data_IF_066876951339
#
_entry.id   IF_066876951339
#
_cell.length_a   1.000
_cell.length_b   1.000
_cell.length_c   1.000
_cell.angle_alpha   90.00
_cell.angle_beta   90.00
_cell.angle_gamma   90.00
#
_symmetry.space_group_name_H-M   'P 1'
#
loop_
_entity.id
_entity.type
_entity.pdbx_description
1 polymer ?
#
# COMPACT_ATOMS: atom_id res chain seq x y z
N UNK A 1 -31.91 -13.67 4.74
CA UNK A 1 -30.90 -13.35 3.75
C UNK A 1 -29.66 -13.88 4.21
N UNK A 2 -29.38 -14.93 4.35
CA UNK A 2 -28.37 -15.45 5.31
C UNK A 2 -26.83 -14.95 5.40
N UNK A 3 -26.83 -14.73 6.92
CA UNK A 3 -24.95 -14.00 6.69
C UNK A 3 -23.84 -15.46 6.69
N UNK A 4 -23.61 -15.13 5.32
CA UNK A 4 -22.46 -15.93 4.45
C UNK A 4 -21.07 -15.13 4.93
N UNK A 5 -20.46 -15.16 6.03
CA UNK A 5 -19.14 -14.36 6.33
C UNK A 5 -18.26 -15.53 6.03
N UNK A 6 -18.02 -14.98 4.63
CA UNK A 6 -16.35 -15.48 3.93
C UNK A 6 -15.16 -15.19 4.53
N UNK A 7 -15.20 -16.29 5.43
CA UNK A 7 -13.90 -16.67 5.61
C UNK A 7 -12.37 -15.74 5.16
N UNK A 8 -12.14 -14.61 4.36
CA UNK A 8 -10.98 -14.35 3.66
C UNK A 8 -9.42 -15.00 3.83
N UNK A 9 -9.51 -15.70 3.31
CA UNK A 9 -8.24 -16.97 3.32
C UNK A 9 -7.31 -15.96 3.18
N UNK A 10 -6.07 -16.33 4.05
CA UNK A 10 -4.81 -15.61 3.97
C UNK A 10 -3.85 -15.27 2.10
N UNK A 11 -4.43 -14.23 1.93
CA UNK A 11 -4.24 -14.56 0.64
C UNK A 11 -2.02 -14.42 0.57
N UNK A 12 -1.68 -14.93 -0.50
CA UNK A 12 -0.38 -15.13 -0.82
C UNK A 12 0.52 -14.11 -0.89
N UNK A 13 -0.33 -12.64 -1.33
CA UNK A 13 0.20 -11.84 -0.98
C UNK A 13 0.88 -11.38 0.31
N UNK A 14 2.43 -11.48 0.54
CA UNK A 14 3.38 -10.90 1.38
C UNK A 14 4.11 -9.87 0.92
N UNK A 15 4.08 -8.97 1.71
CA UNK A 15 5.41 -7.75 1.35
C UNK A 15 6.72 -8.19 1.40
N UNK A 16 7.24 -8.93 2.06
CA UNK A 16 8.84 -10.14 0.92
C UNK A 16 8.52 -9.89 -0.29
N UNK A 17 6.95 -10.93 -1.04
CA UNK A 17 6.55 -11.13 -2.40
C UNK A 17 6.78 -10.34 -3.32
N UNK A 18 5.85 -9.13 -2.72
CA UNK A 18 5.69 -7.94 -3.30
C UNK A 18 6.86 -6.86 -3.57
N UNK A 19 7.98 -6.82 -2.71
CA UNK A 19 9.38 -6.43 -3.18
C UNK A 19 10.52 -6.86 -3.58
N UNK A 20 10.43 -8.40 -3.91
CA UNK A 20 11.07 -9.34 -4.90
C UNK A 20 10.53 -10.41 -5.91
N UNK A 21 9.55 -10.31 -5.70
CA UNK A 21 9.05 -11.21 -6.97
C UNK A 21 8.90 -10.42 -8.12
N UNK A 22 9.51 -10.92 -9.58
CA UNK A 22 9.78 -10.03 -10.53
C UNK A 22 8.55 -9.58 -11.05
N UNK A 23 7.06 -10.40 -10.48
CA UNK A 23 6.12 -10.01 -11.08
C UNK A 23 5.66 -8.88 -10.65
N UNK A 24 5.82 -8.10 -9.87
CA UNK A 24 5.58 -6.50 -9.24
C UNK A 24 6.88 -5.71 -9.00
N UNK A 25 7.48 -5.73 -10.02
CA UNK A 25 8.90 -5.09 -10.68
C UNK A 25 8.17 -3.93 -11.21
N UNK A 26 7.50 -3.78 -12.22
CA UNK A 26 6.55 -2.87 -12.30
C UNK A 26 5.87 -1.87 -11.71
N UNK A 27 5.25 -2.56 -10.36
CA UNK A 27 4.49 -1.77 -9.33
C UNK A 27 5.39 -1.31 -8.66
N UNK A 28 6.28 -1.63 -8.58
CA UNK A 28 7.43 -0.92 -7.50
C UNK A 28 7.89 -0.02 -7.96
N UNK A 29 8.31 0.21 -9.46
CA UNK A 29 9.07 1.03 -10.18
C UNK A 29 8.14 2.22 -9.91
N UNK A 30 6.71 2.31 -10.16
CA UNK A 30 5.14 3.41 -10.05
C UNK A 30 5.27 3.67 -8.63
N UNK A 31 5.79 2.80 -7.42
CA UNK A 31 5.71 3.18 -6.55
C UNK A 31 6.91 3.92 -6.02
N UNK A 32 8.12 3.51 -6.76
CA UNK A 32 9.48 4.46 -6.56
C UNK A 32 9.20 5.98 -6.94
N UNK A 33 8.82 5.64 -8.30
CA UNK A 33 8.13 7.46 -8.69
C UNK A 33 7.15 8.12 -8.06
N UNK A 34 6.16 7.55 -7.70
CA UNK A 34 5.47 8.38 -6.86
C UNK A 34 6.00 8.94 -5.33
N UNK A 35 7.22 8.16 -4.97
CA UNK A 35 7.73 8.48 -3.60
C UNK A 35 8.54 9.85 -3.82
N UNK A 36 9.14 9.75 -5.78
CA UNK A 36 9.78 10.83 -5.97
C UNK A 36 8.88 12.49 -5.80
N UNK A 37 7.64 11.82 -6.88
CA UNK A 37 6.36 13.21 -7.14
C UNK A 37 5.62 13.54 -5.83
N UNK A 38 5.08 12.71 -4.78
CA UNK A 38 4.49 13.51 -3.99
C UNK A 38 4.86 14.37 -3.05
N UNK A 39 6.24 14.31 -2.39
CA UNK A 39 6.68 15.51 -2.11
C UNK A 39 6.86 16.75 -3.07
N UNK A 40 7.13 16.78 -4.10
CA UNK A 40 7.04 17.81 -5.33
C UNK A 40 5.51 18.25 -5.28
N UNK A 41 4.77 17.13 -5.53
CA UNK A 41 3.07 17.96 -5.89
C UNK A 41 2.96 18.49 -4.50
N UNK A 42 3.23 18.44 -3.61
CA UNK A 42 2.71 18.77 -1.92
C UNK A 42 3.15 20.22 -1.89
N UNK A 43 4.50 20.69 -2.21
CA UNK A 43 4.72 22.02 -2.65
C UNK A 43 4.12 23.02 -3.58
N UNK A 44 3.41 22.19 -4.80
CA UNK A 44 2.67 22.75 -5.77
C UNK A 44 1.14 23.07 -4.47
N UNK A 45 0.65 21.83 -4.26
CA UNK A 45 -0.72 21.99 -3.62
C UNK A 45 -0.57 22.81 -1.96
N UNK A 46 0.87 23.39 -1.67
CA UNK A 46 0.44 24.37 -0.50
C UNK A 46 0.35 25.63 -0.56
N UNK A 47 0.57 25.84 -2.31
CA UNK A 47 -0.02 27.19 -2.69
C UNK A 47 -1.44 27.45 -2.97
N UNK A 48 -1.85 26.14 -3.04
CA UNK A 48 -3.53 26.41 -3.60
C UNK A 48 -4.36 27.36 -2.49
N UNK A 49 -5.29 27.69 -2.26
CA UNK A 49 -6.00 28.19 -1.80
C UNK A 49 -7.05 27.26 -0.71
N UNK A 50 -7.19 27.46 0.57
CA UNK A 50 -7.75 27.09 1.60
C UNK A 50 -9.14 26.57 0.81
N UNK A 51 -9.84 27.27 0.25
CA UNK A 51 -11.81 26.84 0.00
C UNK A 51 -11.57 25.68 -1.16
N UNK A 52 -10.43 25.62 -2.08
CA UNK A 52 -9.80 24.57 -3.33
C UNK A 52 -9.66 23.97 -2.42
N UNK A 53 -8.80 23.61 -1.14
CA UNK A 53 -7.97 22.28 -1.25
C UNK A 53 -8.52 21.07 -1.00
N UNK A 54 -8.53 20.20 -2.08
CA UNK A 54 -9.11 18.78 -1.71
C UNK A 54 -8.50 17.44 -2.21
N UNK A 55 -8.70 16.54 -1.71
CA UNK A 55 -7.85 15.35 -2.04
C UNK A 55 -7.70 15.06 -3.28
N UNK A 56 -9.24 15.28 -4.59
CA UNK A 56 -8.54 15.04 -6.08
C UNK A 56 -7.76 16.31 -6.57
N UNK A 57 -7.01 17.15 -6.32
CA UNK A 57 -6.96 18.54 -7.19
C UNK A 57 -5.50 17.75 -6.25
N UNK A 58 -5.22 17.42 -4.99
CA UNK A 58 -3.41 16.85 -4.94
C UNK A 58 -3.28 15.25 -5.52
N UNK A 59 -4.45 14.56 -5.64
CA UNK A 59 -3.88 13.24 -6.69
C UNK A 59 -3.73 13.92 -8.06
N UNK A 60 -4.43 14.66 -8.42
CA UNK A 60 -4.11 15.42 -10.29
C UNK A 60 -2.52 16.23 -10.22
N UNK A 61 -2.49 16.50 -9.27
CA UNK A 61 -0.90 17.29 -9.49
C UNK A 61 -0.25 15.94 -9.20
N UNK A 62 -0.09 15.42 -8.20
CA UNK A 62 0.77 14.05 -8.07
C UNK A 62 0.89 13.37 -9.78
N UNK A 63 -0.13 12.77 -9.98
CA UNK A 63 -0.59 12.04 -11.21
C UNK A 63 0.44 13.02 -12.60
N UNK A 64 -0.03 14.66 -12.34
CA UNK A 64 0.79 14.90 -13.43
C UNK A 64 2.08 15.07 -13.59
N UNK A 65 2.84 15.17 -11.72
CA UNK A 65 4.47 15.13 -11.97
C UNK A 65 4.88 13.94 -11.95
N UNK A 66 4.16 12.74 -11.90
CA UNK A 66 4.77 11.44 -12.03
C UNK A 66 4.91 11.32 -13.58
N UNK A 67 4.06 12.09 -14.16
CA UNK A 67 4.33 11.86 -15.91
C UNK A 67 5.33 12.84 -16.45
N UNK A 68 5.57 14.26 -15.54
CA UNK A 68 6.79 14.43 -16.43
C UNK A 68 8.07 14.22 -15.77
N UNK A 69 7.95 13.56 -14.53
CA UNK A 69 9.50 12.85 -13.85
C UNK A 69 9.40 11.56 -15.34
N UNK A 70 8.27 11.64 -15.59
CA UNK A 70 8.46 9.79 -16.49
C UNK A 70 9.45 10.56 -17.84
N UNK A 71 9.22 11.42 -18.13
CA UNK A 71 9.68 12.24 -19.32
C UNK A 71 10.90 12.96 -18.57
N UNK A 72 11.67 13.14 -18.16
CA UNK A 72 13.07 13.53 -17.35
C UNK A 72 13.58 14.97 -16.99
N UNK A 73 11.86 15.45 -16.78
CA UNK A 73 12.15 16.99 -16.42
C UNK A 73 12.81 17.00 -14.68
N UNK A 74 13.70 18.01 -14.83
CA UNK A 74 13.91 18.58 -13.34
C UNK A 74 12.72 18.50 -12.68
N UNK A 75 13.13 18.63 -11.24
CA UNK A 75 12.28 18.72 -10.26
C UNK A 75 11.30 20.48 -10.18
N UNK A 76 12.65 21.35 -10.04
CA UNK A 76 12.52 23.14 -10.55
C UNK A 76 11.36 23.48 -11.45
N UNK A 77 11.77 22.70 -12.55
CA UNK A 77 11.31 23.10 -14.09
C UNK A 77 9.61 22.56 -13.69
N UNK A 78 9.32 21.23 -13.18
CA UNK A 78 7.94 20.62 -12.63
C UNK A 78 7.17 21.75 -11.59
N UNK A 79 7.91 22.34 -10.71
CA UNK A 79 7.19 23.03 -9.42
C UNK A 79 6.79 24.66 -10.36
N UNK A 80 7.95 24.84 -11.18
CA UNK A 80 7.17 26.52 -11.46
C UNK A 80 6.41 26.68 -12.72
N UNK A 81 6.48 25.37 -13.49
CA UNK A 81 5.51 24.78 -14.63
C UNK A 81 3.89 24.61 -14.15
N UNK A 82 3.63 23.96 -12.91
CA UNK A 82 2.53 23.60 -12.02
C UNK A 82 2.11 24.85 -11.01
N UNK A 83 2.97 25.65 -11.03
CA UNK A 83 2.89 26.82 -9.89
C UNK A 83 2.23 27.75 -10.72
N UNK A 84 3.06 28.22 -12.13
CA UNK A 84 1.80 28.79 -13.25
C UNK A 84 0.52 28.42 -13.63
N UNK A 85 0.23 27.14 -14.31
CA UNK A 85 -1.29 26.43 -14.06
C UNK A 85 -2.29 26.44 -12.91
N UNK A 86 -1.75 25.81 -11.96
CA UNK A 86 -2.55 25.52 -10.72
C UNK A 86 -2.79 26.98 -9.99
N UNK A 87 -2.13 27.68 -9.92
CA UNK A 87 -2.05 29.38 -9.01
C UNK A 87 -3.19 30.36 -9.31
N UNK A 88 -2.97 30.71 -10.90
CA UNK A 88 -4.48 31.35 -11.35
C UNK A 88 -5.83 30.73 -11.60
N UNK A 89 -5.68 29.22 -11.41
CA UNK A 89 -6.80 28.71 -11.54
C UNK A 89 -7.75 28.70 -10.75
N UNK A 90 -7.05 28.56 -9.12
CA UNK A 90 -7.39 28.62 -8.00
C UNK A 90 -7.76 29.97 -7.35
N UNK A 91 -7.48 31.00 -8.23
CA UNK A 91 -7.91 32.62 -7.48
C UNK A 91 -7.10 33.26 -6.71
N UNK A 92 -5.16 32.75 -7.04
CA UNK A 92 -4.03 33.74 -6.21
C UNK A 92 -3.60 33.62 -4.89
N UNK A 93 -2.86 34.02 -4.75
CA UNK A 93 -2.24 33.53 -3.61
C UNK A 93 -2.90 34.32 -2.43
N UNK A 94 -3.22 33.36 -1.06
CA UNK A 94 -3.91 33.74 -0.21
C UNK A 94 -2.16 32.59 0.56
N UNK A 95 -1.56 33.61 0.65
CA UNK A 95 -0.61 33.84 2.14
C UNK A 95 -1.83 33.70 3.12
N UNK A 96 -2.38 32.69 3.73
CA UNK A 96 -2.94 32.67 4.66
C UNK A 96 -2.50 33.02 5.53
N UNK A 97 -2.40 34.17 6.59
CA UNK A 97 -1.77 34.14 7.43
C UNK A 97 -2.32 33.25 8.68
N UNK A 98 -0.81 32.56 9.24
CA UNK A 98 -0.46 31.76 10.05
C UNK A 98 -1.95 30.86 10.50
N UNK A 99 -2.08 29.79 9.93
CA UNK A 99 -3.14 28.63 10.46
C UNK A 99 -2.37 28.30 11.97
N UNK A 100 -3.29 28.55 12.71
CA UNK A 100 -2.58 28.67 14.54
C UNK A 100 -1.34 27.35 14.46
N UNK A 101 -0.50 27.53 14.47
CA UNK A 101 0.97 26.14 14.53
C UNK A 101 -0.23 25.22 15.21
N UNK A 102 -0.73 24.38 14.64
CA UNK A 102 -1.18 23.26 15.23
C UNK A 102 0.05 22.42 15.61
N UNK A 103 -0.02 23.03 17.42
CA UNK A 103 0.58 22.59 18.10
C UNK A 103 0.56 21.06 18.05
N UNK A 104 0.91 19.93 17.14
CA UNK A 104 0.48 18.41 17.57
C UNK A 104 0.44 17.90 18.58
N UNK A 105 -0.99 17.42 18.47
CA UNK A 105 -1.11 17.37 19.74
C UNK A 105 -0.15 16.08 20.45
N UNK A 106 0.75 16.52 21.50
CA UNK A 106 2.03 15.40 21.61
C UNK A 106 1.61 13.98 22.03
N UNK A 107 2.01 13.32 20.82
CA UNK A 107 1.33 12.03 20.39
C UNK A 107 1.03 11.46 21.78
N UNK A 108 -0.56 11.33 22.06
CA UNK A 108 -0.68 10.35 23.55
C UNK A 108 -0.37 9.22 22.78
N UNK A 109 0.64 8.42 22.75
CA UNK A 109 1.27 7.52 23.10
C UNK A 109 0.37 7.24 24.97
N UNK A 110 -0.38 6.88 24.85
CA UNK A 110 -1.06 6.56 26.25
C UNK A 110 0.45 5.09 26.99
N UNK A 111 0.75 5.94 28.03
CA UNK A 111 2.06 4.70 28.18
C UNK A 111 1.25 3.34 28.32
N UNK A 112 1.35 2.61 27.10
CA UNK A 112 0.69 0.95 27.23
C UNK A 112 1.51 0.61 28.59
N UNK A 113 0.38 0.30 29.22
CA UNK A 113 0.73 -0.39 31.09
C UNK A 113 2.02 -1.54 30.45
N UNK A 114 3.19 -0.75 31.06
CA UNK A 114 4.52 -2.11 30.74
C UNK A 114 3.91 -3.24 30.67
N UNK A 115 3.64 -4.14 29.71
CA UNK A 115 3.39 -5.44 30.04
C UNK A 115 4.24 -6.05 30.83
N UNK A 116 4.62 -5.71 31.63
CA UNK A 116 5.81 -6.46 32.73
C UNK A 116 5.75 -7.59 32.55
N UNK A 117 6.96 -8.67 33.10
CA UNK A 117 7.05 -9.95 32.70
C UNK A 117 5.79 -10.93 33.31
N UNK A 118 4.46 -10.62 33.63
CA UNK A 118 3.11 -10.88 33.73
C UNK A 118 2.51 -11.85 32.82
N UNK A 119 3.53 -11.63 31.38
CA UNK A 119 3.58 -12.79 30.31
C UNK A 119 3.35 -14.22 30.62
N UNK A 120 4.02 -14.48 31.85
CA UNK A 120 4.80 -16.08 32.48
C UNK A 120 3.43 -17.20 33.39
N UNK A 121 2.46 -15.79 33.55
CA UNK A 121 1.10 -16.48 34.12
C UNK A 121 0.08 -16.38 33.62
N UNK A 122 -0.52 -15.95 32.15
CA UNK A 122 -1.48 -15.47 31.44
C UNK A 122 -1.59 -16.59 30.52
N UNK A 123 -0.30 -17.21 29.79
CA UNK A 123 -0.12 -18.31 29.10
C UNK A 123 0.12 -19.51 30.32
N UNK A 124 -1.09 -19.97 31.21
CA UNK A 124 -0.94 -21.07 31.22
C UNK A 124 -0.75 -21.71 30.39
N UNK A 125 0.87 -22.87 30.51
CA UNK A 125 0.98 -23.46 29.81
C UNK A 125 0.15 -24.98 29.51
N UNK A 126 -0.99 -24.53 28.82
CA UNK A 126 -2.09 -25.16 27.97
C UNK A 126 -0.87 -26.01 27.07
N UNK A 127 -0.91 -27.60 27.45
CA UNK A 127 -0.18 -27.83 26.21
C UNK A 127 -0.88 -27.72 24.96
N UNK A 128 -0.38 -27.11 24.05
CA UNK A 128 -1.23 -26.84 22.89
C UNK A 128 -2.40 -27.88 22.68
N UNK A 129 -3.03 -28.13 22.86
CA UNK A 129 -3.77 -29.02 22.69
C UNK A 129 -4.14 -29.65 21.21
N UNK A 130 -3.76 -30.88 21.17
CA UNK A 130 -3.11 -31.88 19.64
C UNK A 130 -4.57 -31.49 18.94
N UNK A 131 -4.86 -30.64 17.74
CA UNK A 131 -5.62 -30.26 17.23
C UNK A 131 -6.44 -32.25 16.69
N UNK A 132 -7.63 -32.07 16.94
CA UNK A 132 -8.38 -33.16 16.30
C UNK A 132 -7.93 -33.82 15.45
N UNK A 133 -7.75 -35.34 15.45
CA UNK A 133 -7.13 -36.25 14.41
C UNK A 133 -7.90 -36.19 13.06
N UNK A 134 -9.01 -35.27 13.11
CA UNK A 134 -9.91 -34.78 11.69
C UNK A 134 -9.40 -33.53 11.47
N UNK A 135 -8.89 -32.71 12.20
CA UNK A 135 -8.21 -31.60 12.10
C UNK A 135 -6.86 -31.64 10.66
N UNK A 136 -6.10 -32.77 11.66
CA UNK A 136 -5.01 -32.72 11.10
C UNK A 136 -4.78 -33.71 9.63
N UNK A 137 -5.96 -34.54 9.61
CA UNK A 137 -6.00 -34.69 8.10
C UNK A 137 -6.33 -33.94 7.16
N UNK A 138 -7.40 -33.44 7.62
CA UNK A 138 -7.95 -32.33 6.49
C UNK A 138 -6.56 -30.80 6.33
N UNK A 139 -5.95 -30.77 7.22
CA UNK A 139 -4.78 -30.30 6.66
C UNK A 139 -3.49 -31.15 6.00
N UNK A 140 -3.37 -32.28 6.17
CA UNK A 140 -2.86 -32.97 5.37
C UNK A 140 -3.48 -33.54 3.93
N UNK A 141 -4.05 -33.91 3.84
CA UNK A 141 -5.22 -33.65 2.48
C UNK A 141 -5.10 -32.42 1.96
N UNK A 142 -5.82 -31.02 2.16
CA UNK A 142 -5.50 -29.54 1.74
C UNK A 142 -4.27 -29.39 1.23
N UNK A 143 -2.94 -29.51 2.10
CA UNK A 143 -1.47 -29.49 1.70
C UNK A 143 -1.15 -30.47 0.25
N UNK A 144 -1.58 -31.82 0.11
CA UNK A 144 -1.65 -32.41 -0.79
C UNK A 144 -2.73 -32.07 -1.95
N UNK A 145 -3.69 -31.57 -1.66
CA UNK A 145 -4.33 -31.21 -2.79
C UNK A 145 -3.84 -30.20 -3.39
N UNK A 146 -3.32 -28.36 -3.14
CA UNK A 146 -2.77 -27.49 -3.06
C UNK A 146 -1.31 -27.72 -4.19
N UNK A 147 -0.56 -29.17 -4.17
CA UNK A 147 0.47 -29.80 -4.40
C UNK A 147 0.08 -30.16 -5.68
N UNK A 148 -1.11 -30.73 -5.85
CA UNK A 148 -1.44 -31.75 -6.80
C UNK A 148 -1.95 -30.66 -8.03
N UNK A 149 -2.53 -29.53 -7.46
CA UNK A 149 -2.92 -28.68 -8.21
C UNK A 149 -1.90 -27.66 -9.16
N UNK A 150 -0.77 -27.46 -8.13
CA UNK A 150 0.27 -26.82 -8.50
C UNK A 150 1.33 -27.64 -9.18
N UNK A 151 1.16 -28.99 -9.60
CA UNK A 151 1.78 -29.96 -10.40
C UNK A 151 1.03 -29.62 -11.92
N UNK A 152 -0.38 -29.85 -11.61
CA UNK A 152 -1.32 -29.93 -13.03
C UNK A 152 -1.06 -28.95 -13.45
N UNK A 153 -0.85 -27.22 -12.98
CA UNK A 153 -0.80 -26.15 -13.26
C UNK A 153 0.44 -25.79 -13.80
N UNK A 154 1.52 -26.77 -13.55
CA UNK A 154 2.77 -26.68 -13.91
C UNK A 154 3.13 -27.43 -15.46
N UNK A 155 2.53 -28.71 -15.41
CA UNK A 155 2.24 -29.69 -16.21
C UNK A 155 1.42 -29.12 -17.93
N UNK A 156 0.37 -28.38 -17.50
CA UNK A 156 -0.48 -27.43 -18.76
C UNK A 156 0.14 -26.26 -19.14
N UNK A 157 1.34 -25.88 -18.40
CA UNK A 157 2.44 -24.66 -18.80
C UNK A 157 3.16 -25.75 -19.71
N UNK A 158 3.31 -26.60 -19.19
CA UNK A 158 4.57 -27.07 -20.22
C UNK A 158 4.33 -27.66 -21.41
N UNK A 159 2.93 -28.60 -21.21
CA UNK A 159 2.17 -28.98 -22.14
C UNK A 159 1.17 -28.13 -23.44
N UNK A 160 1.55 -26.99 -23.65
CA UNK A 160 1.08 -25.91 -24.13
C UNK A 160 1.42 -26.30 -25.94
N UNK A 161 0.71 -26.22 -26.69
CA UNK A 161 1.18 -26.44 -28.28
C UNK A 161 2.37 -25.21 -28.25
N UNK A 162 3.34 -25.00 -28.62
CA UNK A 162 4.09 -24.34 -29.60
C UNK A 162 3.23 -23.78 -30.73
N UNK A 163 2.42 -22.87 -31.66
CA UNK A 163 2.42 -22.24 -32.29
C UNK A 163 2.96 -21.38 -32.68
N UNK A 164 3.69 -22.04 -33.40
CA UNK A 164 4.57 -21.45 -34.24
C UNK A 164 3.79 -20.76 -35.60
N UNK A 165 3.81 -19.92 -35.76
CA UNK A 165 3.57 -19.05 -36.79
C UNK A 165 4.40 -19.12 -38.08
#
# INVERSE_FOLDING_TARGET
MFGKYYMRSRSSITCKRVKTDPAFRKTMQYAALLAKASPIALKVYASVPLPYKKHKVRCKITGEVMTWLRYGWSATDIIEWLAQKYVPQYGGMQLSEEAPVTVLRPSYRRARPAVGPTAKGLFKNVPAERPSFGLLEWRRRDKQFRRELYKERQHHSTNAPNYST
#
